data_IF_564201004240
#
_entry.id   IF_564201004240
#
_cell.length_a   1.000
_cell.length_b   1.000
_cell.length_c   1.000
_cell.angle_alpha   90.00
_cell.angle_beta   90.00
_cell.angle_gamma   90.00
#
_symmetry.space_group_name_H-M   'P 1'
#
loop_
_entity.id
_entity.type
_entity.pdbx_description
1 polymer ?
#
# COMPACT_ATOMS: atom_id res chain seq x y z
N UNK A 1 8.67 -2.10 21.63
CA UNK A 1 7.28 -1.29 21.89
C UNK A 1 7.21 0.47 21.07
N UNK A 2 6.05 0.16 21.01
CA UNK A 2 6.01 0.76 19.98
C UNK A 2 5.49 2.44 20.88
N UNK A 3 5.84 3.57 20.14
CA UNK A 3 6.00 4.73 20.93
C UNK A 3 4.59 5.74 20.46
N UNK A 4 3.49 6.22 20.79
CA UNK A 4 2.92 6.53 20.84
C UNK A 4 2.33 8.44 21.15
N UNK A 5 1.94 8.94 20.22
CA UNK A 5 2.06 10.52 19.83
C UNK A 5 0.49 10.97 19.45
N UNK A 6 -0.52 11.04 20.92
CA UNK A 6 -1.62 11.05 20.61
C UNK A 6 -1.89 12.61 20.96
N UNK A 7 -2.80 13.39 19.88
CA UNK A 7 -3.11 14.70 20.31
C UNK A 7 -4.89 14.92 20.72
N UNK A 8 -4.89 15.72 21.85
CA UNK A 8 -6.11 15.58 22.30
C UNK A 8 -6.93 14.62 22.92
N UNK A 9 -7.92 14.61 21.80
CA UNK A 9 -9.01 13.19 21.91
C UNK A 9 -8.83 12.02 21.56
N UNK A 10 -8.06 11.48 21.14
CA UNK A 10 -7.06 10.18 20.51
C UNK A 10 -6.54 9.13 21.74
N UNK A 11 -7.09 9.65 22.90
CA UNK A 11 -6.42 8.79 23.57
C UNK A 11 -6.86 7.03 23.96
N UNK A 12 -8.17 7.62 23.22
CA UNK A 12 -9.18 5.90 23.41
C UNK A 12 -9.08 4.92 21.52
N UNK A 13 -8.26 5.70 20.74
CA UNK A 13 -7.49 5.12 19.46
C UNK A 13 -6.79 4.04 19.75
N UNK A 14 -5.59 4.69 20.63
CA UNK A 14 -4.23 4.32 21.27
C UNK A 14 -4.44 2.59 20.71
N UNK A 15 -5.28 2.29 22.01
CA UNK A 15 -5.72 0.47 21.80
C UNK A 15 -6.29 0.00 21.50
N UNK A 16 -7.05 1.18 20.20
CA UNK A 16 -7.61 -0.22 19.03
C UNK A 16 -6.86 0.17 18.17
N UNK A 17 -5.83 1.08 17.82
CA UNK A 17 -5.04 0.77 17.10
C UNK A 17 -3.69 -0.12 17.36
N UNK A 18 -2.99 -0.27 18.38
CA UNK A 18 -2.55 -1.32 18.74
C UNK A 18 -3.25 -2.44 18.89
N UNK A 19 -4.01 -2.73 19.06
CA UNK A 19 -4.45 -4.33 18.82
C UNK A 19 -5.04 -4.89 17.23
N UNK A 20 -5.55 -3.25 16.35
CA UNK A 20 -5.17 -3.64 15.11
C UNK A 20 -3.60 -4.08 14.35
N UNK A 21 -2.51 -3.33 14.79
CA UNK A 21 -1.09 -3.50 14.76
C UNK A 21 -0.93 -4.77 14.61
N UNK A 22 -1.38 -5.21 16.11
CA UNK A 22 -0.88 -6.47 17.01
C UNK A 22 -1.52 -7.98 16.21
N UNK A 23 -2.95 -8.11 15.58
CA UNK A 23 -3.23 -8.89 14.87
C UNK A 23 -3.24 -9.02 13.74
N UNK A 24 -2.64 -7.92 12.66
CA UNK A 24 -2.47 -7.70 11.73
C UNK A 24 -0.97 -7.66 10.99
N UNK A 25 0.20 -7.65 12.21
CA UNK A 25 1.44 -7.43 11.99
C UNK A 25 1.80 -9.20 11.48
N UNK A 26 1.25 -10.24 12.47
CA UNK A 26 1.15 -11.83 12.14
C UNK A 26 1.47 -12.45 10.65
N UNK A 27 0.08 -12.00 9.89
CA UNK A 27 -0.11 -11.75 8.58
C UNK A 27 1.14 -11.42 7.97
N UNK A 28 1.45 -10.25 7.92
CA UNK A 28 2.18 -9.67 7.14
C UNK A 28 3.81 -10.30 7.29
N UNK A 29 4.23 -10.69 8.19
CA UNK A 29 5.34 -11.26 9.20
C UNK A 29 5.55 -12.34 8.10
N UNK A 30 4.31 -13.54 8.56
CA UNK A 30 3.68 -14.68 7.74
C UNK A 30 4.18 -14.41 6.09
N UNK A 31 3.56 -13.41 5.19
CA UNK A 31 3.98 -13.11 4.28
C UNK A 31 5.49 -13.00 3.33
N UNK A 32 5.70 -12.06 4.85
CA UNK A 32 7.45 -11.36 4.23
C UNK A 32 8.54 -12.81 4.28
N UNK A 33 7.70 -13.84 4.99
CA UNK A 33 8.86 -14.96 5.75
C UNK A 33 9.06 -14.89 6.93
N UNK A 34 9.09 -13.44 7.43
CA UNK A 34 9.99 -13.10 9.37
C UNK A 34 9.37 -13.86 10.75
N UNK A 35 10.61 -13.99 11.23
CA UNK A 35 10.02 -14.98 12.79
C UNK A 35 9.22 -13.91 13.06
N UNK A 36 8.26 -14.64 14.13
CA UNK A 36 6.81 -13.55 14.74
C UNK A 36 7.32 -12.90 15.86
N UNK A 37 8.56 -13.57 16.45
CA UNK A 37 9.09 -13.11 17.67
C UNK A 37 10.15 -11.60 17.30
N UNK A 38 10.35 -11.63 15.80
CA UNK A 38 11.21 -9.81 15.72
C UNK A 38 10.52 -8.55 15.93
N UNK A 39 11.45 -8.10 17.14
CA UNK A 39 10.45 -6.66 17.37
C UNK A 39 10.45 -5.86 16.61
N UNK A 40 9.60 -4.82 15.87
CA UNK A 40 9.52 -4.02 15.11
C UNK A 40 8.60 -2.60 15.71
N UNK A 41 9.42 -1.42 16.16
CA UNK A 41 8.93 -0.52 17.14
C UNK A 41 8.80 0.82 15.83
N UNK A 42 7.54 1.39 15.71
CA UNK A 42 7.14 2.34 14.79
C UNK A 42 6.70 3.06 15.89
N UNK A 43 6.97 4.56 15.61
CA UNK A 43 6.38 6.13 16.05
C UNK A 43 4.65 6.06 15.52
N UNK A 44 3.69 6.10 16.37
CA UNK A 44 2.82 6.37 16.05
C UNK A 44 2.00 7.45 16.12
N UNK A 45 1.83 8.05 14.97
CA UNK A 45 0.94 9.91 15.32
C UNK A 45 -0.37 9.50 15.23
N UNK A 46 -1.11 10.14 15.72
CA UNK A 46 -2.72 9.99 16.01
C UNK A 46 -3.25 11.25 16.02
N UNK A 47 -3.87 12.26 14.83
CA UNK A 47 -4.18 13.72 14.77
C UNK A 47 -5.29 13.23 14.95
N UNK A 48 -6.31 14.50 15.33
CA UNK A 48 -7.77 14.88 15.67
C UNK A 48 -8.31 14.89 14.18
N UNK A 49 -7.79 15.52 13.17
CA UNK A 49 -8.69 16.01 11.96
C UNK A 49 -6.95 15.60 10.83
N UNK A 50 -7.58 16.00 9.41
CA UNK A 50 -6.44 15.32 8.40
C UNK A 50 -6.01 16.96 8.42
N UNK A 51 -6.56 17.83 8.82
CA UNK A 51 -5.18 19.25 8.85
C UNK A 51 -4.49 19.25 10.14
N UNK A 52 -4.83 18.63 11.02
CA UNK A 52 -3.35 18.38 11.85
C UNK A 52 -2.71 17.76 11.26
N UNK A 53 -2.85 16.34 11.02
CA UNK A 53 -2.19 15.28 10.08
C UNK A 53 -1.12 16.47 9.23
N UNK A 54 -2.10 16.78 8.46
CA UNK A 54 -1.05 17.47 6.90
C UNK A 54 -0.27 18.42 8.31
N UNK A 55 -0.58 19.29 9.25
CA UNK A 55 0.35 19.82 9.86
C UNK A 55 1.44 19.88 10.27
N UNK A 56 1.05 18.51 11.35
CA UNK A 56 1.51 18.05 11.80
C UNK A 56 2.77 17.03 11.04
N UNK A 57 2.61 16.68 9.89
CA UNK A 57 4.05 16.35 8.75
C UNK A 57 4.83 17.50 8.14
N UNK A 58 4.10 18.16 8.02
CA UNK A 58 5.22 19.86 7.48
C UNK A 58 5.93 19.90 8.71
N UNK A 59 5.50 19.69 9.89
CA UNK A 59 6.52 20.23 10.48
C UNK A 59 7.43 19.69 11.33
N UNK A 60 7.33 18.25 10.47
CA UNK A 60 8.07 16.79 10.88
C UNK A 60 8.61 16.93 9.42
N UNK A 61 9.42 18.31 8.78
CA UNK A 61 10.02 18.13 7.18
C UNK A 61 8.96 17.26 5.92
N UNK A 62 7.84 17.35 6.27
CA UNK A 62 7.33 16.50 5.28
C UNK A 62 6.21 17.22 4.34
N UNK A 63 7.24 18.04 3.62
CA UNK A 63 5.90 19.61 2.54
C UNK A 63 5.50 18.94 1.09
N UNK A 64 5.69 18.14 0.86
CA UNK A 64 4.47 17.60 -0.69
C UNK A 64 3.65 16.51 -0.35
N UNK A 65 2.95 16.32 1.39
CA UNK A 65 1.69 15.94 1.97
C UNK A 65 0.75 16.57 0.72
N UNK A 66 -0.12 15.35 -0.20
CA UNK A 66 -1.46 15.89 -0.25
C UNK A 66 -2.66 16.05 0.75
N UNK A 67 -3.47 17.31 0.29
CA UNK A 67 -4.29 17.32 1.44
C UNK A 67 -5.67 16.60 1.49
N UNK A 68 -5.96 15.10 0.88
CA UNK A 68 -6.82 14.48 0.78
C UNK A 68 -5.79 13.21 1.46
N UNK A 69 -4.62 12.97 2.18
CA UNK A 69 -3.89 12.06 2.41
C UNK A 69 -4.56 11.39 3.84
N UNK A 70 -4.85 10.45 4.16
CA UNK A 70 -5.52 10.33 5.40
C UNK A 70 -4.91 9.26 6.11
N UNK A 71 -3.72 8.83 5.71
CA UNK A 71 -2.59 8.31 6.63
C UNK A 71 -1.20 8.60 5.73
N UNK A 72 -0.18 8.08 6.64
CA UNK A 72 1.27 7.70 5.47
C UNK A 72 2.25 6.92 6.63
N UNK A 73 3.38 6.38 5.98
CA UNK A 73 4.29 6.10 6.65
C UNK A 73 5.40 7.06 5.85
N UNK A 74 6.37 7.45 7.25
CA UNK A 74 7.23 7.85 6.64
C UNK A 74 8.30 6.62 7.50
N UNK A 75 9.57 6.85 6.21
CA UNK A 75 10.64 6.31 6.01
C UNK A 75 11.85 6.59 7.00
N UNK A 76 11.61 7.73 7.36
CA UNK A 76 13.02 8.90 8.41
C UNK A 76 13.32 8.51 9.62
N UNK A 77 12.04 8.21 10.51
CA UNK A 77 11.66 8.31 11.80
C UNK A 77 10.87 6.88 11.96
N UNK A 78 10.39 6.07 11.27
CA UNK A 78 9.87 5.01 11.50
C UNK A 78 8.44 5.08 11.70
N UNK A 79 7.74 6.03 11.39
CA UNK A 79 6.54 7.16 11.94
C UNK A 79 5.10 6.22 10.91
N UNK A 80 4.47 5.91 11.67
CA UNK A 80 3.07 6.08 11.04
C UNK A 80 2.14 6.89 11.30
N UNK A 81 1.50 7.47 10.60
CA UNK A 81 0.86 8.64 10.89
C UNK A 81 -0.63 8.27 10.73
N UNK A 82 -1.38 8.76 11.73
CA UNK A 82 -3.38 8.46 11.40
C UNK A 82 -3.72 9.68 11.53
N UNK A 83 -5.30 10.30 11.38
CA UNK A 83 -6.26 10.74 11.78
C UNK A 83 -7.30 9.87 11.98
N UNK A 84 -8.27 10.45 13.56
CA UNK A 84 -9.13 9.96 13.96
C UNK A 84 -10.05 9.85 13.41
N UNK A 85 -10.77 9.16 12.74
CA UNK A 85 -12.13 9.00 11.95
C UNK A 85 -13.35 9.25 13.04
N UNK A 86 -14.09 10.57 12.57
CA UNK A 86 -15.08 10.98 14.09
C UNK A 86 -16.17 10.14 13.53
N UNK A 87 -16.58 9.45 14.62
CA UNK A 87 -18.08 8.31 14.94
C UNK A 87 -19.71 9.02 13.78
N UNK A 88 -19.50 10.29 13.82
CA UNK A 88 -20.42 10.61 13.41
C UNK A 88 -20.71 12.38 11.97
N UNK A 89 -19.78 12.45 10.90
CA UNK A 89 -19.44 13.14 10.44
C UNK A 89 -19.66 13.12 8.59
N UNK A 90 -20.66 13.43 8.39
CA UNK A 90 -21.08 13.34 6.92
C UNK A 90 -19.82 13.52 5.88
N UNK A 91 -18.83 14.32 6.73
CA UNK A 91 -17.41 14.86 5.98
C UNK A 91 -15.99 14.31 5.52
N UNK A 92 -16.33 12.81 6.64
CA UNK A 92 -15.11 11.80 6.47
C UNK A 92 -16.01 10.30 5.36
N UNK A 93 -15.76 10.25 4.60
CA UNK A 93 -16.09 9.30 3.66
C UNK A 93 -15.71 8.06 4.06
N UNK A 94 -14.94 7.52 5.30
CA UNK A 94 -14.41 5.86 5.41
C UNK A 94 -14.64 5.73 7.11
N UNK A 95 -16.01 4.63 6.72
CA UNK A 95 -16.08 3.75 7.70
C UNK A 95 -15.24 3.45 8.55
N UNK A 96 -15.45 2.65 9.87
CA UNK A 96 -14.69 1.80 10.39
C UNK A 96 -14.12 1.03 10.03
N UNK A 97 -14.32 -0.26 9.24
CA UNK A 97 -13.69 -0.91 8.64
C UNK A 97 -13.05 -0.35 7.36
N UNK A 98 -13.07 0.44 6.57
CA UNK A 98 -11.95 1.18 6.16
C UNK A 98 -10.94 1.61 6.88
N UNK A 99 -10.84 2.15 7.78
CA UNK A 99 -9.98 2.78 8.90
C UNK A 99 -8.56 1.56 9.28
N UNK A 100 -9.44 0.65 9.65
CA UNK A 100 -8.51 -0.95 9.69
C UNK A 100 -7.61 -1.06 8.57
N UNK A 101 -8.57 -0.98 7.35
CA UNK A 101 -7.64 -1.23 6.15
C UNK A 101 -6.67 -0.38 5.89
N UNK A 102 -6.80 0.88 6.35
CA UNK A 102 -5.82 2.01 6.26
C UNK A 102 -4.53 1.50 7.17
N UNK A 103 -4.89 1.48 8.43
CA UNK A 103 -3.36 1.03 9.61
C UNK A 103 -3.21 -0.20 8.54
N UNK A 104 -3.51 -1.31 8.46
CA UNK A 104 -3.09 -2.11 7.92
C UNK A 104 -2.32 -1.87 6.25
N UNK A 105 -2.72 -1.05 5.48
CA UNK A 105 -1.94 -0.62 4.39
C UNK A 105 -0.79 -0.05 4.68
N UNK A 106 -0.95 1.26 5.89
CA UNK A 106 0.46 1.68 6.25
C UNK A 106 1.02 0.83 6.89
N UNK A 107 0.83 -0.30 7.96
CA UNK A 107 1.93 -1.43 8.20
C UNK A 107 2.35 -1.84 7.87
N UNK A 108 1.76 -2.51 6.12
CA UNK A 108 2.49 -3.16 5.29
C UNK A 108 3.51 -2.05 4.88
N UNK A 109 3.49 -0.60 4.28
CA UNK A 109 4.88 -0.24 3.70
C UNK A 109 5.69 0.08 4.71
N UNK A 110 5.37 -0.14 6.18
CA UNK A 110 6.06 0.36 7.51
C UNK A 110 7.21 -1.08 7.30
N UNK A 111 6.61 -2.23 7.13
CA UNK A 111 7.24 -3.62 7.22
C UNK A 111 8.05 -3.65 6.33
N UNK A 112 7.35 -3.75 5.25
CA UNK A 112 8.48 -3.85 3.85
C UNK A 112 9.56 -2.90 3.80
N UNK A 113 9.13 -1.40 4.29
CA UNK A 113 10.31 -0.42 4.18
C UNK A 113 11.84 -1.16 5.23
N UNK A 114 11.44 -1.63 6.35
CA UNK A 114 12.24 -2.26 7.01
C UNK A 114 12.77 -3.55 6.76
N UNK A 115 12.50 -4.28 5.65
CA UNK A 115 13.03 -5.57 5.22
C UNK A 115 13.69 -4.80 3.80
N UNK A 116 13.65 -4.41 3.26
CA UNK A 116 14.27 -4.11 1.75
C UNK A 116 14.63 -2.87 1.63
N UNK A 117 14.25 -1.59 2.30
CA UNK A 117 14.92 0.04 2.19
C UNK A 117 13.33 0.12 1.16
N UNK A 118 14.42 1.36 1.02
CA UNK A 118 13.28 2.09 -0.22
C UNK A 118 13.32 1.63 -1.50
N UNK A 119 11.98 1.04 -2.36
CA UNK A 119 11.76 0.36 -3.05
C UNK A 119 10.43 0.96 -4.08
N UNK A 120 10.31 1.08 -5.58
CA UNK A 120 10.17 2.02 -6.77
C UNK A 120 8.26 1.76 -5.90
N UNK A 121 7.45 2.73 -5.93
CA UNK A 121 6.64 3.43 -5.72
C UNK A 121 5.11 2.30 -5.96
N UNK A 122 5.09 1.61 -7.31
CA UNK A 122 4.58 0.83 -7.72
C UNK A 122 4.72 -0.58 -6.78
N UNK A 123 5.57 -1.01 -6.61
CA UNK A 123 6.03 -1.82 -6.00
C UNK A 123 5.99 -2.05 -4.79
N UNK A 124 5.57 -1.06 -3.54
CA UNK A 124 5.36 -0.86 -2.43
C UNK A 124 3.96 -0.56 -2.30
N UNK A 125 3.34 -0.15 -3.55
CA UNK A 125 1.72 0.17 -3.31
C UNK A 125 1.13 -1.33 -3.78
N UNK A 126 1.37 -2.19 -4.85
CA UNK A 126 1.22 -3.36 -5.42
C UNK A 126 1.36 -4.08 -4.38
N UNK A 127 1.86 -4.44 -3.28
CA UNK A 127 2.09 -5.19 -2.30
C UNK A 127 1.31 -4.90 -1.21
N UNK A 128 0.89 -3.77 -0.57
CA UNK A 128 0.22 -2.86 -0.23
C UNK A 128 -0.93 -3.27 -0.19
N UNK A 129 -1.54 -3.22 -1.64
CA UNK A 129 -2.81 -3.54 -2.29
C UNK A 129 -3.20 -5.07 -2.59
N UNK A 130 -2.23 -5.61 -2.59
CA UNK A 130 -2.18 -7.14 -2.74
C UNK A 130 -2.60 -7.48 -1.44
N UNK A 131 -1.95 -7.30 -0.29
CA UNK A 131 -2.05 -8.18 0.94
C UNK A 131 -3.70 -7.39 1.60
N UNK A 132 -3.81 -6.14 1.66
CA UNK A 132 -4.84 -5.33 2.41
C UNK A 132 -6.20 -6.13 1.70
N UNK A 133 -6.03 -6.48 0.58
CA UNK A 133 -7.21 -7.53 -0.44
C UNK A 133 -8.83 -6.62 -0.59
N UNK A 134 -8.26 -4.91 -0.99
CA UNK A 134 -9.34 -4.08 -1.40
C UNK A 134 -9.31 -4.30 -2.25
N UNK A 135 -8.33 -4.73 -3.56
CA UNK A 135 -8.61 -4.48 -4.96
C UNK A 135 -8.50 -6.20 -5.71
N UNK A 136 -9.27 -7.15 -4.46
CA UNK A 136 -9.42 -8.45 -5.37
C UNK A 136 -10.49 -8.11 -6.82
N UNK A 137 -11.74 -7.17 -6.49
CA UNK A 137 -12.67 -6.83 -7.34
C UNK A 137 -13.07 -5.97 -8.71
N UNK A 138 -11.40 -5.21 -8.94
CA UNK A 138 -10.92 -3.86 -9.46
C UNK A 138 -10.77 -4.40 -11.23
N UNK A 139 -10.28 -5.35 -10.87
CA UNK A 139 -9.57 -6.25 -12.47
C UNK A 139 -9.96 -5.44 -13.49
N UNK A 140 -11.48 -6.21 -13.34
CA UNK A 140 -12.32 -6.24 -14.22
C UNK A 140 -13.05 -4.66 -14.73
N UNK A 141 -12.92 -3.68 -13.72
CA UNK A 141 -12.88 -2.42 -14.15
C UNK A 141 -11.74 -1.74 -14.65
N UNK A 142 -10.50 -2.06 -14.19
CA UNK A 142 -9.69 -1.38 -14.61
C UNK A 142 -8.91 -2.19 -16.31
N UNK A 143 -9.24 -3.39 -16.71
CA UNK A 143 -9.74 -3.73 -18.16
C UNK A 143 -10.62 -2.90 -18.99
N UNK A 144 -11.92 -2.96 -18.55
CA UNK A 144 -12.59 -2.33 -19.29
C UNK A 144 -12.71 -0.37 -19.62
N UNK A 145 -12.31 -0.22 -18.26
CA UNK A 145 -11.69 1.55 -18.02
C UNK A 145 -10.37 1.94 -18.59
N UNK A 146 -9.49 1.16 -18.65
CA UNK A 146 -8.01 1.83 -19.12
C UNK A 146 -7.44 1.10 -20.16
N UNK A 147 -7.60 -0.24 -20.13
CA UNK A 147 -6.30 -1.19 -20.35
C UNK A 147 -7.28 -1.61 -22.23
N UNK A 148 -8.55 -1.59 -21.88
CA UNK A 148 -8.73 -2.16 -23.15
C UNK A 148 -9.03 0.06 -24.00
N UNK A 149 -8.79 0.88 -23.49
CA UNK A 149 -8.74 2.52 -24.47
C UNK A 149 -7.47 2.31 -24.46
N UNK A 150 -6.33 1.59 -24.08
CA UNK A 150 -5.62 1.82 -24.69
C UNK A 150 -4.70 3.17 -24.00
N UNK A 151 -4.91 2.97 -21.89
CA UNK A 151 -4.35 3.47 -21.49
C UNK A 151 -3.48 2.83 -20.37
N UNK A 152 -2.57 2.95 -21.38
CA UNK A 152 -1.13 2.09 -20.31
C UNK A 152 -0.41 2.75 -20.01
N UNK A 153 0.31 2.93 -18.88
CA UNK A 153 1.37 3.29 -17.94
C UNK A 153 2.77 2.80 -18.70
N UNK A 154 3.94 3.30 -19.25
CA UNK A 154 5.50 2.96 -19.17
C UNK A 154 5.68 2.81 -17.76
N UNK A 155 6.54 1.95 -17.44
CA UNK A 155 7.43 1.54 -16.37
C UNK A 155 8.17 3.04 -15.48
N UNK A 156 8.85 3.57 -16.41
CA UNK A 156 9.14 5.38 -16.26
C UNK A 156 8.28 6.26 -15.86
N UNK A 157 6.72 6.01 -15.76
CA UNK A 157 5.73 7.10 -15.23
C UNK A 157 5.50 6.32 -13.92
N UNK A 158 5.08 4.75 -13.92
CA UNK A 158 5.21 4.04 -12.22
C UNK A 158 6.52 4.43 -11.34
N UNK A 159 7.51 4.79 -11.66
CA UNK A 159 8.07 5.21 -11.05
C UNK A 159 9.15 6.00 -10.68
N UNK A 160 8.13 6.89 -11.44
CA UNK A 160 8.66 8.63 -11.16
C UNK A 160 7.11 9.38 -11.30
N UNK A 161 6.22 8.95 -11.52
CA UNK A 161 4.99 10.34 -11.89
C UNK A 161 3.94 9.41 -11.34
N UNK A 162 3.72 8.77 -9.98
CA UNK A 162 3.49 7.89 -9.82
C UNK A 162 1.82 8.56 -9.08
N UNK A 163 0.68 7.91 -9.62
CA UNK A 163 -0.47 9.38 -9.50
C UNK A 163 -1.20 9.91 -9.67
N UNK A 164 0.28 10.45 -10.88
CA UNK A 164 -0.34 12.24 -11.60
C UNK A 164 -0.87 11.52 -12.66
N UNK A 165 -0.66 10.94 -13.40
CA UNK A 165 -2.05 10.64 -14.23
C UNK A 165 -3.16 10.22 -14.73
N UNK A 166 -4.21 10.16 -15.72
CA UNK A 166 -5.37 9.64 -15.72
C UNK A 166 -6.11 8.59 -15.74
N UNK A 167 -4.76 7.57 -15.51
CA UNK A 167 -5.03 6.12 -15.54
C UNK A 167 -4.70 5.68 -14.10
N UNK A 168 -5.23 4.59 -13.65
CA UNK A 168 -4.83 4.27 -11.80
C UNK A 168 -3.84 3.75 -11.55
N UNK A 169 -2.70 4.29 -11.21
CA UNK A 169 -1.30 3.89 -10.82
C UNK A 169 -1.40 2.34 -9.70
N UNK A 170 -2.35 2.72 -9.03
CA UNK A 170 -2.71 1.27 -8.06
C UNK A 170 -2.62 0.57 -8.61
N UNK A 171 -3.90 0.02 -9.30
CA UNK A 171 -4.86 -0.95 -10.42
C UNK A 171 -3.43 -1.44 -11.00
N UNK A 172 -2.71 -0.41 -11.52
CA UNK A 172 -1.61 -1.53 -12.21
C UNK A 172 -0.18 -2.27 -11.60
N UNK A 173 -0.39 -1.20 -10.43
CA UNK A 173 0.94 -1.79 -9.54
C UNK A 173 0.16 -3.33 -8.56
N UNK A 174 -1.19 -3.11 -8.50
CA UNK A 174 -1.67 -4.67 -7.93
C UNK A 174 -1.40 -5.34 -9.11
N UNK A 175 -2.11 -5.45 -10.09
CA UNK A 175 -1.75 -6.35 -10.99
C UNK A 175 -0.60 -7.08 -11.18
N UNK A 176 0.71 -6.00 -11.15
CA UNK A 176 1.78 -6.55 -11.31
C UNK A 176 2.66 -7.35 -10.36
N UNK A 177 2.36 -6.80 -9.04
CA UNK A 177 2.36 -7.50 -7.81
C UNK A 177 1.86 -9.17 -8.35
N UNK A 178 0.52 -9.09 -8.05
CA UNK A 178 -0.03 -10.16 -8.29
C UNK A 178 -0.02 -11.25 -9.46
N UNK A 179 0.94 -10.71 -10.59
CA UNK A 179 0.77 -11.79 -11.54
C UNK A 179 2.44 -12.25 -11.38
N UNK A 180 3.38 -11.54 -10.92
CA UNK A 180 4.26 -12.46 -10.03
C UNK A 180 4.06 -12.90 -9.23
N UNK A 181 3.17 -12.80 -8.31
CA UNK A 181 3.12 -14.28 -7.34
C UNK A 181 1.98 -15.03 -8.06
N UNK A 182 1.44 -14.67 -8.69
CA UNK A 182 0.65 -16.21 -9.13
C UNK A 182 1.60 -16.64 -10.35
N UNK A 183 2.81 -15.98 -11.10
CA UNK A 183 3.69 -16.76 -12.30
C UNK A 183 4.83 -17.24 -11.27
N UNK A 184 5.53 -16.86 -10.23
CA UNK A 184 6.65 -17.27 -10.07
C UNK A 184 6.67 -18.04 -8.65
N UNK A 185 5.74 -17.92 -7.91
CA UNK A 185 4.98 -18.13 -6.23
C UNK A 185 5.72 -16.83 -5.82
N UNK A 186 5.25 -17.08 -4.27
CA UNK A 186 5.40 -16.02 -2.61
C UNK A 186 6.91 -16.19 -2.31
N UNK A 187 7.42 -17.09 -2.57
CA UNK A 187 9.36 -17.41 -2.33
C UNK A 187 10.12 -16.60 -3.07
N UNK A 188 10.09 -16.64 -4.53
CA UNK A 188 10.14 -16.24 -5.82
C UNK A 188 10.27 -14.75 -6.01
N UNK A 189 8.89 -13.99 -6.17
CA UNK A 189 8.42 -13.15 -5.82
C UNK A 189 9.71 -12.20 -4.41
N UNK A 190 9.55 -12.78 -3.41
CA UNK A 190 10.42 -12.15 -2.30
C UNK A 190 11.34 -11.71 -2.59
N UNK A 191 12.07 -13.18 -3.06
CA UNK A 191 13.83 -13.38 -3.70
C UNK A 191 14.13 -12.26 -4.75
N UNK A 192 12.76 -11.77 -5.66
CA UNK A 192 13.20 -11.17 -6.91
C UNK A 192 13.26 -9.60 -6.00
N UNK A 193 12.05 -9.40 -5.48
CA UNK A 193 12.25 -7.46 -4.93
C UNK A 193 12.92 -7.59 -3.64
N UNK A 194 13.48 -8.46 -3.01
CA UNK A 194 14.98 -7.93 -2.41
C UNK A 194 16.25 -8.08 -3.41
N UNK A 195 15.85 -8.36 -4.85
CA UNK A 195 17.49 -8.38 -5.37
C UNK A 195 17.27 -7.18 -6.54
N UNK A 196 17.78 -5.50 -6.39
CA UNK A 196 17.23 -4.91 -7.26
C UNK A 196 17.31 -5.03 -9.06
N UNK A 197 18.33 -5.55 -9.21
CA UNK A 197 19.15 -5.95 -10.61
C UNK A 197 18.22 -6.71 -11.15
N UNK A 198 17.68 -8.21 -10.42
CA UNK A 198 16.76 -8.82 -10.60
C UNK A 198 15.12 -8.07 -11.17
N UNK A 199 14.97 -7.47 -10.21
CA UNK A 199 13.52 -6.36 -10.03
C UNK A 199 13.70 -5.14 -11.01
N UNK A 200 14.96 -4.87 -11.83
CA UNK A 200 15.49 -4.14 -12.58
C UNK A 200 15.16 -4.95 -14.43
N UNK A 201 15.45 -6.27 -14.16
CA UNK A 201 15.54 -6.96 -15.23
C UNK A 201 13.73 -7.54 -15.35
N UNK A 202 13.26 -7.65 -14.64
CA UNK A 202 11.82 -8.07 -14.78
C UNK A 202 10.51 -7.06 -15.15
N UNK A 203 11.20 -5.96 -14.59
CA UNK A 203 10.45 -4.95 -14.59
C UNK A 203 10.09 -4.43 -16.45
N UNK A 204 11.20 -4.40 -16.77
CA UNK A 204 11.13 -4.18 -18.82
C UNK A 204 9.58 -4.28 -19.29
N UNK A 205 9.30 -5.62 -19.13
CA UNK A 205 8.25 -6.09 -19.51
C UNK A 205 6.87 -5.68 -18.98
N UNK A 206 6.99 -6.16 -17.39
CA UNK A 206 6.29 -6.60 -16.53
C UNK A 206 4.65 -6.24 -16.74
N UNK A 207 4.42 -4.81 -17.19
CA UNK A 207 2.94 -4.11 -17.58
C UNK A 207 2.47 -5.00 -18.20
N UNK A 208 3.30 -4.87 -19.39
CA UNK A 208 2.17 -6.22 -20.50
C UNK A 208 2.50 -7.81 -20.63
N UNK A 209 2.90 -8.12 -19.38
CA UNK A 209 3.09 -9.53 -19.30
C UNK A 209 1.85 -10.03 -18.08
N UNK A 210 2.17 -9.19 -17.16
CA UNK A 210 0.61 -8.72 -16.24
C UNK A 210 -1.06 -8.62 -17.14
N UNK A 211 -0.54 -7.66 -17.84
CA UNK A 211 -1.86 -7.32 -18.84
C UNK A 211 -2.57 -8.91 -19.40
N UNK A 212 -1.24 -9.08 -20.20
CA UNK A 212 -1.79 -10.22 -21.01
C UNK A 212 -2.09 -11.42 -20.51
N UNK A 213 -1.00 -12.08 -19.23
CA UNK A 213 -1.39 -13.08 -18.44
C UNK A 213 -3.17 -12.67 -17.61
N UNK A 214 -3.39 -11.92 -17.53
CA UNK A 214 -5.10 -11.62 -17.26
C UNK A 214 -5.86 -11.70 -18.08
N UNK A 215 -5.97 -10.82 -19.32
CA UNK A 215 -6.76 -11.14 -20.51
C UNK A 215 -6.71 -12.42 -20.97
N UNK A 216 -5.70 -13.15 -21.16
CA UNK A 216 -5.68 -14.51 -21.36
C UNK A 216 -6.69 -16.01 -20.33
N UNK A 217 -6.20 -15.44 -18.85
CA UNK A 217 -6.91 -15.72 -17.27
C UNK A 217 -8.17 -15.35 -17.36
N UNK A 218 -8.77 -14.21 -17.53
CA UNK A 218 -10.17 -14.07 -17.49
C UNK A 218 -11.10 -13.43 -18.51
N UNK A 219 -10.94 -13.23 -19.84
CA UNK A 219 -11.52 -12.24 -20.84
C UNK A 219 -11.41 -13.69 -22.14
N UNK A 220 -10.68 -14.17 -22.11
CA UNK A 220 -10.80 -15.27 -24.08
C UNK A 220 -10.94 -16.39 -22.97
N UNK A 221 -11.21 -16.96 -22.08
CA UNK A 221 -11.65 -18.39 -21.58
C UNK A 221 -13.25 -17.84 -22.03
N UNK A 222 -13.99 -16.76 -21.59
CA UNK A 222 -15.34 -16.77 -21.70
C UNK A 222 -15.81 -16.53 -23.38
N UNK A 223 -14.93 -17.03 -23.72
CA UNK A 223 -15.44 -17.07 -25.74
C UNK A 223 -15.64 -18.45 -26.37
N UNK A 224 -15.51 -19.62 -25.08
CA UNK A 224 -15.55 -20.77 -25.49
C UNK A 224 -16.72 -21.42 -25.54
#
# INVERSE_FOLDING_TARGET
>A
MNKYYCFNRTANYKDKIEEIIQNKKLEIFSFFGIESDRDLNFNIYVYDTIEDLVNGMKERNFDDMPDYMCACQKDEDNSLNFFEPKDDSSENEWSKDEYENVIFHELIHAIQFNIYGTQPEWLTEGVAKYLDGTYKNGMKWLFENYIHQNRIPTMYELENEFGEHEYDSYDYAYIMVNYLIDNFGKEEFLRIIGNKKELDNISQNLIMDSINYYNNKYFEVTKR
#
